data_IF_438303799444
#
_entry.id   IF_438303799444
#
_cell.length_a   1.000
_cell.length_b   1.000
_cell.length_c   1.000
_cell.angle_alpha   90.00
_cell.angle_beta   90.00
_cell.angle_gamma   90.00
#
_symmetry.space_group_name_H-M   'P 1'
#
loop_
_entity.id
_entity.type
_entity.pdbx_description
1 polymer ?
#
# COMPACT_ATOMS: atom_id res chain seq x y z
N UNK A 1 13.93 0.54 -6.34
CA UNK A 1 12.83 0.55 -5.20
C UNK A 1 12.18 -0.47 -5.85
N UNK A 2 11.59 -1.51 -4.57
CA UNK A 2 10.85 -2.38 -4.97
C UNK A 2 9.20 -1.40 -4.93
N UNK A 3 8.33 -1.80 -5.81
CA UNK A 3 6.88 -0.91 -5.71
C UNK A 3 6.10 -2.30 -5.30
N UNK A 4 5.60 -1.96 -4.47
CA UNK A 4 4.69 -3.19 -3.76
C UNK A 4 3.81 -4.24 -4.82
N UNK A 5 4.11 -5.23 -4.37
CA UNK A 5 3.37 -6.87 -4.73
C UNK A 5 1.68 -6.26 -5.13
N UNK A 6 1.43 -5.33 -4.55
CA UNK A 6 -0.28 -5.10 -3.78
C UNK A 6 -1.00 -4.74 -5.14
N UNK A 7 -0.22 -4.38 -6.14
CA UNK A 7 -1.09 -3.24 -7.03
C UNK A 7 -1.71 -4.47 -7.98
N UNK A 8 -2.03 -5.42 -8.38
CA UNK A 8 -2.25 -6.85 -9.01
C UNK A 8 -2.71 -8.18 -8.36
N UNK A 9 -4.20 -8.57 -8.09
CA UNK A 9 -4.16 -9.74 -8.15
C UNK A 9 -4.14 -10.78 -8.58
N UNK A 10 -3.17 -12.10 -8.28
CA UNK A 10 -3.01 -13.48 -8.40
C UNK A 10 -4.41 -13.90 -8.97
N UNK A 11 -4.68 -14.51 -10.23
CA UNK A 11 -5.99 -15.15 -10.61
C UNK A 11 -7.39 -14.75 -9.53
N UNK A 12 -8.27 -15.06 -10.84
CA UNK A 12 -9.75 -15.47 -10.20
C UNK A 12 -9.74 -16.88 -9.76
N UNK A 13 -10.74 -16.88 -8.91
CA UNK A 13 -11.31 -18.08 -8.43
C UNK A 13 -12.56 -18.73 -9.99
N UNK A 14 -12.28 -20.03 -10.56
CA UNK A 14 -13.31 -20.63 -10.87
C UNK A 14 -14.86 -20.51 -10.72
N UNK A 15 -15.68 -19.88 -10.99
CA UNK A 15 -17.10 -20.12 -10.87
C UNK A 15 -17.53 -20.01 -12.11
N UNK A 16 -18.47 -21.27 -12.65
CA UNK A 16 -19.42 -21.05 -14.00
C UNK A 16 -19.89 -20.19 -14.06
N UNK A 17 -19.83 -18.84 -14.01
CA UNK A 17 -20.28 -17.79 -14.81
C UNK A 17 -19.69 -17.28 -16.02
N UNK A 18 -20.08 -16.74 -17.12
CA UNK A 18 -19.76 -16.42 -18.49
C UNK A 18 -18.75 -14.96 -17.70
N UNK A 19 -17.28 -15.73 -17.71
CA UNK A 19 -16.12 -14.60 -17.02
C UNK A 19 -15.58 -13.73 -17.44
N UNK A 20 -16.44 -12.17 -17.04
CA UNK A 20 -16.21 -11.10 -17.82
C UNK A 20 -15.00 -10.48 -17.80
N UNK A 21 -14.59 -9.86 -18.78
CA UNK A 21 -13.55 -9.89 -19.43
C UNK A 21 -12.68 -8.60 -17.83
N UNK A 22 -11.73 -8.59 -17.41
CA UNK A 22 -11.27 -7.44 -15.99
C UNK A 22 -10.41 -6.37 -17.55
N UNK A 23 -11.17 -5.34 -16.28
CA UNK A 23 -10.30 -3.83 -16.93
C UNK A 23 -10.04 -2.92 -15.77
N UNK A 24 -8.89 -2.55 -15.96
CA UNK A 24 -8.34 -1.77 -15.04
C UNK A 24 -8.04 -0.42 -15.33
N UNK A 25 -8.48 1.11 -15.03
CA UNK A 25 -8.40 2.05 -15.49
C UNK A 25 -7.19 2.81 -15.30
N UNK A 26 -6.80 3.70 -15.40
CA UNK A 26 -5.61 4.74 -14.70
C UNK A 26 -6.45 5.67 -15.56
N UNK A 27 -6.73 6.56 -14.41
CA UNK A 27 -6.85 8.52 -14.33
C UNK A 27 -5.87 9.14 -13.83
N UNK A 28 -6.38 10.48 -14.54
CA UNK A 28 -5.27 11.76 -13.80
C UNK A 28 -5.23 12.34 -15.19
N UNK A 29 -4.90 13.91 -14.34
CA UNK A 29 -4.88 14.93 -15.08
C UNK A 29 -3.74 14.79 -16.30
N UNK A 30 -3.75 15.13 -17.69
CA UNK A 30 -2.24 14.97 -18.55
C UNK A 30 -1.04 15.14 -17.51
N UNK A 31 -0.42 14.61 -18.01
CA UNK A 31 1.20 14.51 -17.71
C UNK A 31 1.80 14.08 -16.35
N UNK A 32 0.35 13.28 -15.49
CA UNK A 32 0.29 12.89 -14.21
C UNK A 32 1.14 11.70 -14.34
N UNK A 33 1.68 11.07 -15.31
CA UNK A 33 2.68 10.17 -15.63
C UNK A 33 1.43 8.61 -15.32
N UNK A 34 0.70 8.33 -16.08
CA UNK A 34 -0.33 7.60 -16.70
C UNK A 34 0.29 6.51 -16.91
N UNK A 35 0.82 6.79 -18.29
CA UNK A 35 1.50 6.13 -19.60
C UNK A 35 2.65 5.42 -19.19
N UNK A 36 3.50 6.00 -18.55
CA UNK A 36 4.90 5.74 -17.27
C UNK A 36 4.35 4.81 -16.65
N UNK A 37 3.43 4.76 -15.81
CA UNK A 37 2.86 3.75 -15.34
C UNK A 37 2.28 2.58 -15.39
N UNK A 38 1.62 2.30 -16.65
CA UNK A 38 1.36 1.25 -17.53
C UNK A 38 2.26 0.66 -18.43
N UNK A 39 3.68 1.39 -18.83
CA UNK A 39 4.69 1.32 -19.21
C UNK A 39 5.78 0.41 -18.41
N UNK A 40 5.62 0.77 -17.50
CA UNK A 40 6.31 0.07 -16.31
C UNK A 40 5.99 -1.59 -16.00
N UNK A 41 4.41 -1.19 -15.43
CA UNK A 41 3.41 -2.72 -14.92
C UNK A 41 4.21 -3.77 -16.32
N UNK A 42 3.34 -3.10 -17.45
CA UNK A 42 3.48 -4.22 -18.45
C UNK A 42 5.04 -5.07 -18.56
N UNK A 43 5.75 -4.47 -18.25
CA UNK A 43 6.75 -5.01 -17.80
C UNK A 43 7.56 -6.51 -16.89
N UNK A 44 6.93 -6.17 -16.14
CA UNK A 44 6.41 -6.87 -14.73
C UNK A 44 6.58 -8.15 -15.11
N UNK A 45 7.47 -9.28 -14.50
CA UNK A 45 6.83 -10.40 -14.24
C UNK A 45 5.38 -10.79 -13.62
N UNK A 46 4.92 -10.29 -12.38
CA UNK A 46 4.14 -10.24 -11.31
C UNK A 46 2.67 -10.06 -12.74
N UNK A 47 2.89 -9.51 -13.73
CA UNK A 47 1.65 -8.90 -14.95
C UNK A 47 1.53 -9.84 -15.75
N UNK A 48 2.74 -10.63 -16.07
CA UNK A 48 2.84 -11.70 -17.32
C UNK A 48 1.44 -12.48 -17.25
N UNK A 49 1.02 -12.06 -18.66
CA UNK A 49 -0.65 -13.36 -18.63
C UNK A 49 -0.14 -13.91 -19.85
N UNK A 50 -0.98 -15.24 -20.04
CA UNK A 50 -0.81 -16.59 -21.24
C UNK A 50 -2.24 -15.32 -22.23
N UNK A 51 -2.90 -14.53 -21.66
CA UNK A 51 -3.70 -14.49 -22.39
C UNK A 51 -3.38 -12.52 -23.55
N UNK A 52 -3.91 -12.89 -23.83
CA UNK A 52 -3.87 -11.02 -24.86
C UNK A 52 -4.31 -10.01 -23.80
N UNK A 53 -3.25 -8.60 -23.42
CA UNK A 53 -3.48 -7.63 -23.20
C UNK A 53 -4.32 -6.87 -24.12
N UNK A 54 -5.59 -5.93 -24.18
CA UNK A 54 -6.00 -4.63 -24.71
C UNK A 54 -5.50 -3.48 -24.15
N UNK A 55 -4.85 -2.40 -24.72
CA UNK A 55 -4.18 -1.46 -23.78
C UNK A 55 -5.11 -0.19 -24.80
N UNK A 56 -5.93 0.47 -24.33
CA UNK A 56 -6.21 1.49 -24.56
C UNK A 56 -6.10 2.92 -24.10
N UNK A 57 -5.68 3.88 -24.87
CA UNK A 57 -4.95 5.39 -24.35
C UNK A 57 -6.28 6.18 -25.18
N UNK A 58 -6.53 6.89 -24.45
CA UNK A 58 -7.73 7.88 -24.46
C UNK A 58 -7.27 9.22 -24.49
N UNK A 59 -5.51 9.27 -24.36
CA UNK A 59 -4.65 10.21 -24.35
C UNK A 59 -3.43 10.65 -25.18
N UNK A 60 -3.25 11.71 -26.03
CA UNK A 60 -1.84 12.05 -26.67
C UNK A 60 -0.77 12.13 -25.57
N UNK A 61 0.11 11.03 -24.96
CA UNK A 61 1.32 11.35 -24.19
C UNK A 61 2.28 11.47 -24.91
N UNK A 62 3.51 11.56 -24.01
CA UNK A 62 5.00 12.02 -24.66
C UNK A 62 5.36 10.56 -24.43
N UNK A 63 5.12 9.64 -23.82
CA UNK A 63 5.49 8.20 -23.15
C UNK A 63 5.11 7.45 -24.39
N UNK A 64 5.72 6.64 -25.43
CA UNK A 64 5.46 5.79 -26.53
C UNK A 64 5.64 4.66 -25.71
N UNK A 65 5.05 3.59 -25.96
CA UNK A 65 5.19 2.19 -25.31
C UNK A 65 6.12 1.63 -26.80
N UNK A 66 7.14 1.26 -26.53
CA UNK A 66 7.96 0.29 -27.39
C UNK A 66 7.30 -0.62 -27.78
N UNK A 67 7.39 -0.77 -29.06
CA UNK A 67 7.37 -2.07 -30.24
C UNK A 67 7.36 -3.44 -29.72
N UNK A 68 8.89 -3.16 -29.53
CA UNK A 68 9.48 -4.67 -28.46
C UNK A 68 8.86 -5.01 -27.44
N UNK A 69 8.30 -3.91 -26.39
CA UNK A 69 7.68 -4.07 -25.15
C UNK A 69 6.31 -4.77 -25.55
N UNK A 70 5.42 -4.36 -26.21
CA UNK A 70 3.88 -4.75 -26.35
C UNK A 70 3.99 -6.19 -27.31
N UNK A 71 4.81 -6.32 -27.91
CA UNK A 71 4.74 -7.73 -28.50
C UNK A 71 5.61 -9.17 -27.70
N UNK A 72 6.00 -8.70 -26.41
CA UNK A 72 7.16 -9.30 -25.67
C UNK A 72 5.81 -9.94 -24.24
N UNK A 73 5.58 -9.08 -24.49
CA UNK A 73 3.75 -8.86 -23.18
C UNK A 73 1.89 -9.07 -24.07
N UNK A 74 2.41 -9.83 -25.63
CA UNK A 74 0.97 -9.84 -25.67
C UNK A 74 0.12 -8.26 -25.84
N UNK A 75 0.46 -7.67 -25.72
CA UNK A 75 -0.16 -6.04 -25.78
C UNK A 75 -0.86 -5.77 -27.23
N UNK A 76 -1.96 -5.29 -27.29
CA UNK A 76 -3.06 -4.67 -28.82
C UNK A 76 -2.86 -3.30 -28.09
N UNK A 77 -2.52 -2.53 -28.91
CA UNK A 77 -2.49 -0.52 -28.42
C UNK A 77 -3.63 -0.32 -29.20
N UNK A 78 -4.49 0.65 -28.87
CA UNK A 78 -5.46 1.25 -29.59
C UNK A 78 -5.90 2.37 -28.66
N UNK A 79 -6.10 3.53 -29.82
CA UNK A 79 -6.34 5.18 -29.26
C UNK A 79 -7.89 5.34 -29.71
N UNK A 80 -8.43 6.12 -28.43
CA UNK A 80 -9.62 7.03 -28.84
C UNK A 80 -9.38 8.11 -27.98
N UNK A 81 -9.57 8.85 -29.19
CA UNK A 81 -9.20 10.72 -28.95
C UNK A 81 -9.71 11.37 -28.62
N UNK A 82 -11.47 11.18 -29.01
CA UNK A 82 -12.56 11.92 -28.79
C UNK A 82 -13.35 11.12 -27.44
N UNK A 83 -14.30 11.93 -26.94
CA UNK A 83 -14.75 11.21 -25.60
C UNK A 83 -16.12 10.59 -26.38
N UNK A 84 -16.50 11.15 -27.32
CA UNK A 84 -17.89 10.72 -28.05
C UNK A 84 -17.57 9.10 -28.51
N UNK A 85 -16.19 8.69 -28.99
CA UNK A 85 -15.72 7.71 -29.60
C UNK A 85 -15.64 6.57 -28.24
N UNK A 86 -15.35 6.84 -27.05
CA UNK A 86 -15.70 6.01 -26.05
C UNK A 86 -16.92 5.00 -26.04
N UNK A 87 -17.76 4.71 -26.38
CA UNK A 87 -19.12 3.92 -26.32
C UNK A 87 -19.11 2.46 -26.16
N UNK A 88 -19.84 1.77 -25.05
CA UNK A 88 -20.06 0.07 -25.20
C UNK A 88 -19.76 -0.57 -26.38
N UNK A 89 -20.90 -0.02 -27.77
CA UNK A 89 -20.39 -0.52 -29.08
C UNK A 89 -19.11 -0.37 -29.49
N UNK A 90 -18.42 0.54 -29.30
CA UNK A 90 -16.89 0.75 -29.71
C UNK A 90 -15.89 -0.47 -29.22
N UNK A 91 -16.00 -0.53 -28.17
CA UNK A 91 -15.70 -1.37 -27.12
C UNK A 91 -15.43 -2.63 -27.80
N UNK A 92 -16.95 -3.10 -27.67
CA UNK A 92 -17.29 -4.15 -28.18
C UNK A 92 -16.91 -4.63 -29.69
N UNK A 93 -16.69 -3.54 -30.26
CA UNK A 93 -16.24 -3.78 -31.89
C UNK A 93 -14.55 -3.88 -31.31
N UNK A 94 -13.55 -3.73 -30.76
CA UNK A 94 -12.07 -3.73 -30.35
C UNK A 94 -12.45 -4.98 -29.46
N UNK A 95 -13.25 -5.52 -28.61
CA UNK A 95 -13.39 -6.75 -27.95
C UNK A 95 -13.66 -7.85 -29.34
N UNK A 96 -14.31 -7.72 -30.15
CA UNK A 96 -14.38 -8.56 -31.24
C UNK A 96 -12.88 -8.70 -32.04
N UNK A 97 -11.72 -7.69 -32.40
CA UNK A 97 -10.92 -7.74 -32.93
C UNK A 97 -9.78 -8.25 -32.24
N UNK A 98 -9.55 -8.13 -30.95
CA UNK A 98 -8.49 -8.85 -30.33
C UNK A 98 -8.14 -9.85 -29.53
N UNK A 99 -9.75 -10.32 -29.06
CA UNK A 99 -10.39 -11.31 -28.19
C UNK A 99 -9.26 -11.24 -26.75
N UNK A 100 -9.36 -9.88 -26.02
CA UNK A 100 -8.19 -9.94 -24.94
C UNK A 100 -8.83 -10.77 -23.71
N UNK A 101 -7.53 -11.14 -22.95
CA UNK A 101 -7.87 -11.81 -21.49
C UNK A 101 -8.33 -10.42 -20.59
N UNK A 102 -8.21 -9.40 -20.84
CA UNK A 102 -7.76 -8.08 -19.85
C UNK A 102 -7.68 -6.82 -20.58
N UNK A 103 -8.20 -6.13 -20.01
CA UNK A 103 -8.17 -4.55 -20.88
C UNK A 103 -7.33 -3.46 -19.34
N UNK A 104 -6.81 -3.22 -20.33
CA UNK A 104 -6.29 -1.79 -19.50
C UNK A 104 -6.32 -0.17 -20.48
N UNK A 105 -6.93 0.53 -19.46
CA UNK A 105 -7.38 2.11 -20.24
C UNK A 105 -6.67 2.91 -18.99
N UNK A 106 -6.15 3.92 -20.34
CA UNK A 106 -5.24 5.04 -19.54
C UNK A 106 -6.57 6.10 -19.87
N UNK A 107 -7.46 6.88 -19.10
CA UNK A 107 -8.31 7.62 -19.30
C UNK A 107 -7.62 9.13 -19.38
N UNK A 108 -8.66 9.78 -20.53
CA UNK A 108 -8.24 11.05 -20.45
C UNK A 108 -8.79 12.47 -19.04
N UNK A 109 -7.87 12.79 -18.59
CA UNK A 109 -8.20 13.25 -16.85
C UNK A 109 -9.25 14.67 -17.16
N UNK A 110 -8.82 15.03 -18.34
CA UNK A 110 -9.81 16.25 -19.16
C UNK A 110 -10.92 15.88 -19.37
N UNK A 111 -11.36 14.38 -19.77
CA UNK A 111 -13.06 13.61 -19.73
C UNK A 111 -13.61 14.10 -18.21
N UNK A 112 -14.99 14.02 -18.33
CA UNK A 112 -15.66 13.90 -17.57
C UNK A 112 -16.07 12.41 -17.04
N UNK A 113 -15.33 11.79 -15.93
CA UNK A 113 -15.84 10.24 -15.50
C UNK A 113 -16.65 9.55 -15.50
N UNK A 114 -17.74 10.37 -15.67
CA UNK A 114 -18.79 9.80 -15.46
C UNK A 114 -19.47 9.37 -16.97
N UNK A 115 -18.85 9.74 -17.88
CA UNK A 115 -19.07 8.84 -19.23
C UNK A 115 -17.96 7.38 -19.93
N UNK A 116 -17.41 7.17 -18.61
CA UNK A 116 -16.68 6.34 -18.30
C UNK A 116 -18.12 4.94 -18.00
N UNK A 117 -18.02 4.10 -19.56
CA UNK A 117 -19.07 3.16 -19.96
C UNK A 117 -18.34 2.03 -20.33
N UNK A 118 -18.73 1.42 -19.86
CA UNK A 118 -18.30 -0.78 -19.73
C UNK A 118 -18.93 -1.34 -20.61
N UNK A 119 -18.96 -1.93 -21.94
CA UNK A 119 -20.01 -2.88 -22.12
C UNK A 119 -19.82 -3.94 -21.21
N UNK A 120 -20.92 -4.81 -21.44
CA UNK A 120 -21.92 -5.76 -20.25
C UNK A 120 -20.56 -7.16 -20.16
N UNK A 121 -20.02 -7.44 -20.82
CA UNK A 121 -19.06 -8.05 -21.21
C UNK A 121 -17.34 -7.55 -20.40
N UNK A 122 -17.23 -6.78 -20.51
CA UNK A 122 -16.39 -6.57 -19.23
C UNK A 122 -16.87 -5.64 -18.30
N UNK A 123 -15.74 -6.12 -17.00
CA UNK A 123 -15.70 -5.72 -15.74
C UNK A 123 -14.39 -4.30 -15.17
N UNK A 124 -15.14 -3.60 -14.48
CA UNK A 124 -13.95 -3.05 -13.72
C UNK A 124 -13.74 -3.54 -12.51
N UNK A 125 -12.41 -4.09 -12.97
CA UNK A 125 -11.90 -4.70 -11.50
C UNK A 125 -11.15 -3.59 -10.65
N UNK A 126 -10.33 -2.53 -11.37
CA UNK A 126 -9.76 -1.76 -10.24
C UNK A 126 -9.28 -0.50 -11.07
N UNK A 127 -9.50 0.50 -10.42
CA UNK A 127 -9.34 1.69 -10.59
C UNK A 127 -8.31 2.41 -9.92
N UNK A 128 -7.09 3.32 -10.49
CA UNK A 128 -5.54 3.92 -10.28
C UNK A 128 -5.82 5.09 -10.57
N UNK A 129 -5.89 6.37 -9.74
CA UNK A 129 -5.74 7.67 -10.10
C UNK A 129 -4.10 7.86 -9.80
N UNK A 130 -3.60 8.68 -10.81
CA UNK A 130 -2.18 9.45 -11.13
C UNK A 130 -2.58 10.97 -10.89
N UNK A 131 -1.21 11.29 -9.47
CA UNK A 131 -1.53 12.84 -9.77
C UNK A 131 -0.01 13.46 -9.19
N UNK A 132 0.23 14.09 -10.40
CA UNK A 132 1.62 15.06 -9.97
C UNK A 132 1.31 15.59 -8.53
N UNK A 133 2.29 15.57 -8.00
CA UNK A 133 1.87 16.47 -6.54
C UNK A 133 2.44 18.06 -6.70
N UNK A 134 3.13 17.97 -7.46
CA UNK A 134 3.77 19.45 -7.98
C UNK A 134 2.98 20.12 -8.73
N UNK A 135 1.76 19.72 -9.22
CA UNK A 135 0.39 20.60 -9.92
C UNK A 135 -1.21 20.27 -9.04
N UNK A 136 -0.80 19.88 -7.68
CA UNK A 136 -1.82 19.43 -7.45
C UNK A 136 -2.19 21.01 -6.42
N UNK A 137 -1.97 21.66 -5.54
CA UNK A 137 -2.13 22.79 -5.30
C UNK A 137 -2.78 23.92 -6.16
N UNK A 138 -2.17 23.22 -7.21
CA UNK A 138 -2.78 24.75 -8.43
C UNK A 138 -4.28 23.98 -8.94
N UNK A 139 -4.20 22.77 -9.18
CA UNK A 139 -5.60 22.34 -9.60
C UNK A 139 -6.70 22.43 -8.20
N UNK A 140 -6.25 22.17 -7.44
CA UNK A 140 -7.37 21.87 -6.44
C UNK A 140 -7.67 23.11 -5.74
N UNK A 141 -6.47 24.44 -5.54
CA UNK A 141 -7.06 25.91 -5.71
C UNK A 141 -8.60 26.53 -6.61
N UNK A 142 -8.07 25.86 -7.90
CA UNK A 142 -9.11 25.88 -9.11
C UNK A 142 -10.58 25.40 -8.70
N UNK A 143 -11.76 25.99 -8.50
CA UNK A 143 -13.15 25.04 -7.89
C UNK A 143 -13.54 24.32 -9.43
N UNK A 144 -13.33 24.61 -10.68
CA UNK A 144 -13.67 23.89 -11.69
C UNK A 144 -13.07 22.53 -11.60
N UNK A 145 -11.51 22.18 -11.58
CA UNK A 145 -10.28 21.86 -12.05
C UNK A 145 -10.77 21.03 -10.47
N UNK A 146 -10.75 21.07 -9.39
CA UNK A 146 -10.62 20.80 -8.15
C UNK A 146 -12.15 19.91 -8.00
N UNK A 147 -13.73 20.15 -8.85
CA UNK A 147 -14.54 19.14 -8.97
C UNK A 147 -14.07 18.08 -9.92
N UNK A 148 -13.97 18.51 -11.06
CA UNK A 148 -13.07 17.37 -11.89
C UNK A 148 -12.11 16.00 -11.49
N UNK A 149 -11.41 16.56 -10.80
CA UNK A 149 -10.52 15.65 -9.83
C UNK A 149 -11.07 15.24 -9.02
N UNK A 150 -11.74 15.51 -7.90
CA UNK A 150 -12.91 15.10 -7.66
C UNK A 150 -13.64 13.87 -7.93
N UNK A 151 -14.28 14.26 -9.12
CA UNK A 151 -14.82 13.32 -9.65
C UNK A 151 -14.08 11.82 -9.95
N UNK A 152 -12.70 12.32 -10.49
CA UNK A 152 -11.67 11.22 -11.21
C UNK A 152 -10.78 10.55 -9.85
N UNK A 153 -10.83 10.97 -9.01
CA UNK A 153 -10.50 10.42 -7.45
C UNK A 153 -11.88 9.49 -6.59
N UNK A 154 -12.94 9.34 -6.95
CA UNK A 154 -13.89 8.90 -6.44
C UNK A 154 -14.02 7.82 -6.91
N UNK A 155 -14.19 6.62 -6.05
CA UNK A 155 -14.24 4.87 -6.69
C UNK A 155 -12.45 4.57 -6.94
N UNK A 156 -11.81 5.58 -6.45
CA UNK A 156 -10.25 4.63 -6.98
C UNK A 156 -9.83 3.95 -5.74
N UNK A 157 -9.09 2.69 -5.99
CA UNK A 157 -8.73 2.11 -4.83
C UNK A 157 -7.29 2.31 -4.32
N UNK A 158 -6.90 2.80 -5.40
CA UNK A 158 -5.32 3.12 -5.51
C UNK A 158 -5.33 4.77 -6.08
N UNK A 159 -4.52 5.29 -5.06
CA UNK A 159 -4.26 6.91 -5.34
C UNK A 159 -2.59 7.05 -5.52
N UNK A 160 -1.85 7.38 -6.47
CA UNK A 160 -0.38 7.83 -6.52
C UNK A 160 -0.48 9.25 -6.69
N UNK A 161 0.36 9.78 -5.66
CA UNK A 161 1.44 11.03 -6.07
C UNK A 161 2.49 10.42 -6.07
N UNK A 162 2.72 11.40 -7.31
CA UNK A 162 4.34 11.49 -7.69
C UNK A 162 4.89 12.53 -7.62
N UNK A 163 6.03 12.89 -8.42
CA UNK A 163 6.76 14.08 -8.51
C UNK A 163 6.71 14.65 -6.96
N UNK A 164 6.83 14.03 -6.37
CA UNK A 164 6.93 14.48 -4.73
C UNK A 164 8.77 14.85 -4.41
N UNK A 165 9.69 15.27 -4.95
CA UNK A 165 11.06 15.20 -5.12
C UNK A 165 11.35 16.61 -4.04
N UNK A 166 10.65 17.77 -4.45
CA UNK A 166 11.11 19.06 -4.08
C UNK A 166 9.73 19.54 -2.88
N UNK A 167 9.31 18.63 -2.57
CA UNK A 167 7.98 19.01 -2.00
C UNK A 167 8.55 18.40 -0.28
N UNK A 168 7.67 19.49 0.68
CA UNK A 168 8.37 19.06 2.05
C UNK A 168 6.71 18.07 2.56
N UNK A 169 7.28 18.08 3.62
CA UNK A 169 5.56 16.77 3.68
C UNK A 169 5.38 17.48 4.78
N UNK A 170 4.97 18.59 5.27
CA UNK A 170 3.80 18.86 5.55
C UNK A 170 2.65 19.45 4.51
N UNK A 171 3.62 19.80 3.25
CA UNK A 171 2.25 20.08 1.61
C UNK A 171 1.90 19.08 1.78
N UNK A 172 2.91 17.92 1.72
CA UNK A 172 2.56 16.35 1.11
C UNK A 172 1.18 15.56 2.49
N UNK A 173 1.44 15.97 3.18
CA UNK A 173 0.48 15.31 4.45
C UNK A 173 -0.94 16.41 3.92
N UNK A 174 -0.98 17.29 4.01
CA UNK A 174 -1.85 18.39 3.36
C UNK A 174 -2.40 17.79 2.49
N UNK A 175 -2.30 17.34 1.46
CA UNK A 175 -2.58 16.61 0.05
C UNK A 175 -3.22 15.42 0.14
N UNK A 176 -2.44 14.83 1.44
CA UNK A 176 -3.27 13.21 2.16
C UNK A 176 -4.15 13.71 2.36
N UNK A 177 -4.46 14.44 3.57
CA UNK A 177 -5.79 14.57 4.03
C UNK A 177 -6.59 15.00 2.83
N UNK A 178 -6.32 16.02 1.64
CA UNK A 178 -7.46 16.57 1.24
C UNK A 178 -8.46 15.69 0.55
N UNK A 179 -6.98 14.66 -0.19
CA UNK A 179 -7.76 13.37 -0.55
C UNK A 179 -8.64 12.16 -0.25
N UNK A 180 -7.70 12.02 1.10
CA UNK A 180 -8.73 11.13 2.33
C UNK A 180 -10.03 11.67 2.37
N UNK A 181 -10.58 12.82 2.67
CA UNK A 181 -11.75 13.58 2.82
C UNK A 181 -12.46 12.74 1.69
N UNK A 182 -12.15 13.01 0.40
CA UNK A 182 -12.80 12.27 -0.85
C UNK A 182 -13.27 11.33 -0.50
N UNK A 183 -11.50 10.19 -0.85
CA UNK A 183 -11.69 8.83 -0.79
C UNK A 183 -10.87 8.35 0.54
N UNK A 184 -11.57 7.94 1.59
CA UNK A 184 -11.84 7.73 2.76
C UNK A 184 -10.60 6.21 2.54
N UNK A 185 -11.28 4.75 1.80
CA UNK A 185 -11.22 3.76 1.35
C UNK A 185 -9.97 3.74 0.63
N UNK A 186 -9.38 4.10 -0.20
CA UNK A 186 -8.13 4.55 -1.02
C UNK A 186 -6.86 4.07 -0.79
N UNK A 187 -6.06 3.17 -1.04
CA UNK A 187 -4.60 3.40 -0.90
C UNK A 187 -4.07 4.17 -0.99
N UNK A 188 -3.23 5.48 -0.51
CA UNK A 188 -2.63 6.38 -0.65
C UNK A 188 -1.03 6.61 -1.11
N UNK A 189 -0.68 6.15 -1.85
CA UNK A 189 1.23 5.90 -2.49
C UNK A 189 1.90 7.45 -2.52
N UNK A 190 2.96 7.97 -2.08
CA UNK A 190 3.73 9.30 -2.33
C UNK A 190 5.23 8.80 -2.78
N UNK A 191 5.33 8.77 -4.11
CA UNK A 191 6.75 8.51 -4.34
C UNK A 191 7.55 10.09 -5.05
N UNK A 192 9.20 9.83 -4.75
CA UNK A 192 9.91 10.32 -5.44
C UNK A 192 10.71 9.93 -6.16
N UNK A 193 11.84 10.34 -7.10
CA UNK A 193 12.81 10.08 -7.70
C UNK A 193 13.70 8.72 -6.98
N UNK A 194 13.42 8.51 -5.88
CA UNK A 194 14.04 7.57 -5.00
C UNK A 194 13.50 6.29 -4.54
N UNK A 195 11.99 6.48 -4.85
CA UNK A 195 10.89 5.20 -4.39
C UNK A 195 9.53 6.22 -3.49
N UNK A 196 9.31 5.48 -2.69
CA UNK A 196 7.87 5.50 -2.00
C UNK A 196 8.46 5.99 -0.79
N UNK A 197 7.39 7.23 -0.71
CA UNK A 197 7.85 8.05 0.53
C UNK A 197 6.81 7.60 1.68
N UNK A 198 7.24 7.49 2.92
CA UNK A 198 6.51 7.23 3.91
C UNK A 198 6.14 8.62 4.59
N UNK A 199 4.59 8.60 4.63
CA UNK A 199 4.03 9.73 5.29
C UNK A 199 2.80 9.33 5.83
N UNK A 200 3.09 8.43 7.00
CA UNK A 200 2.05 7.69 8.21
C UNK A 200 2.37 8.80 9.23
N UNK A 201 1.09 9.11 9.50
CA UNK A 201 0.64 9.56 10.51
C UNK A 201 0.10 9.32 11.35
N UNK A 202 -0.31 9.96 12.64
CA UNK A 202 -0.69 9.14 14.17
C UNK A 202 -2.13 8.98 13.96
N UNK A 203 -2.82 9.45 12.69
CA UNK A 203 -4.42 9.56 12.54
C UNK A 203 -4.46 8.34 11.39
N UNK A 204 -3.51 7.25 11.01
CA UNK A 204 -3.51 6.89 10.59
C UNK A 204 -3.32 5.09 10.98
N UNK A 205 -2.96 5.17 12.26
CA UNK A 205 -3.09 4.29 13.11
C UNK A 205 -4.36 3.92 13.77
N UNK A 206 -3.97 2.20 13.76
CA UNK A 206 -5.67 1.70 14.06
C UNK A 206 -5.71 1.44 15.90
N UNK A 207 -4.71 2.28 16.12
CA UNK A 207 -4.74 2.59 17.83
C UNK A 207 -4.82 3.88 18.18
N UNK A 208 -5.53 4.27 19.83
CA UNK A 208 -5.05 5.52 19.78
C UNK A 208 -3.96 5.96 20.70
N UNK A 209 -2.71 6.87 20.35
CA UNK A 209 -1.44 6.71 20.87
C UNK A 209 -1.53 7.47 22.20
N UNK A 210 -2.58 8.24 22.39
CA UNK A 210 -2.92 9.10 23.65
C UNK A 210 -3.31 8.20 24.90
N UNK A 211 -3.48 7.48 24.69
CA UNK A 211 -3.85 6.89 26.12
C UNK A 211 -2.77 6.59 26.66
N UNK A 212 -2.81 6.47 27.93
CA UNK A 212 -2.23 6.19 29.28
C UNK A 212 -1.34 4.90 28.99
N UNK A 213 -1.78 3.43 28.54
CA UNK A 213 -1.56 2.24 28.18
C UNK A 213 -1.96 1.91 26.73
N UNK A 214 -1.07 1.74 25.92
CA UNK A 214 -1.49 1.48 24.07
C UNK A 214 -1.59 0.14 24.61
N UNK A 215 -3.02 -0.85 23.61
CA UNK A 215 -3.25 -1.71 23.83
C UNK A 215 -3.28 -2.32 21.89
N UNK A 216 -2.22 -3.26 21.95
CA UNK A 216 -1.80 -3.87 21.15
C UNK A 216 -2.02 -5.23 20.63
N UNK A 217 -3.15 -5.46 20.66
CA UNK A 217 -3.53 -7.08 19.96
C UNK A 217 -3.89 -7.40 18.54
N UNK A 218 -3.20 -8.53 18.33
CA UNK A 218 -3.45 -9.10 17.49
C UNK A 218 -2.65 -8.08 16.52
N UNK A 219 -3.04 -7.69 14.98
CA UNK A 219 -2.44 -7.04 14.18
C UNK A 219 -1.81 -5.98 14.60
N UNK A 220 -2.43 -4.94 15.40
CA UNK A 220 -2.28 -3.72 15.93
C UNK A 220 -0.40 -4.08 16.88
N UNK A 221 -0.28 -5.51 16.91
CA UNK A 221 1.33 -5.27 17.22
C UNK A 221 1.62 -5.09 16.68
N UNK A 222 1.70 -6.06 15.44
CA UNK A 222 2.33 -6.29 13.91
C UNK A 222 2.57 -4.15 13.44
N UNK A 223 1.88 -4.05 13.26
CA UNK A 223 1.84 -2.04 12.77
C UNK A 223 2.53 -1.35 13.63
N UNK A 224 2.40 -1.74 14.97
CA UNK A 224 2.82 -0.82 16.01
C UNK A 224 4.53 -0.91 16.00
N UNK A 225 5.06 -2.26 15.57
CA UNK A 225 6.47 -2.60 15.31
C UNK A 225 6.82 -1.76 14.24
N UNK A 226 6.41 -2.32 13.15
CA UNK A 226 7.00 -1.29 12.02
C UNK A 226 6.89 -0.02 12.16
N UNK A 227 6.01 0.55 12.43
CA UNK A 227 5.71 2.42 13.09
C UNK A 227 6.47 2.86 14.02
N UNK A 228 6.65 1.83 14.60
CA UNK A 228 7.77 2.09 15.81
C UNK A 228 9.20 2.26 15.41
N UNK A 229 9.77 1.58 14.45
CA UNK A 229 10.97 1.42 13.60
C UNK A 229 11.52 2.62 13.19
N UNK A 230 10.35 3.16 12.06
CA UNK A 230 10.50 4.50 11.67
C UNK A 230 10.21 5.47 12.02
N UNK A 231 9.47 5.72 13.19
CA UNK A 231 8.78 6.82 14.05
C UNK A 231 9.57 6.77 15.49
N UNK A 232 10.60 6.48 15.98
CA UNK A 232 10.94 6.11 17.46
C UNK A 232 10.27 7.02 18.29
N UNK A 233 10.40 8.83 17.75
CA UNK A 233 10.35 9.92 18.39
C UNK A 233 8.22 9.74 19.20
N UNK A 234 7.66 9.24 17.65
CA UNK A 234 6.07 9.08 18.19
C UNK A 234 6.02 8.33 19.47
N UNK A 235 7.28 7.43 19.55
CA UNK A 235 5.71 6.16 20.94
C UNK A 235 7.03 6.96 22.13
N UNK A 236 8.26 7.49 22.17
CA UNK A 236 9.10 7.10 23.00
C UNK A 236 8.43 8.04 24.31
N UNK A 237 8.35 7.17 25.98
CA UNK A 237 8.15 7.44 26.76
C UNK A 237 6.63 7.11 27.40
N UNK A 238 5.74 6.20 25.88
CA UNK A 238 4.65 5.74 26.12
C UNK A 238 4.96 4.54 26.51
N UNK A 239 3.45 4.09 27.02
CA UNK A 239 3.21 2.76 27.50
C UNK A 239 2.41 2.04 26.98
N UNK A 240 3.09 0.48 26.65
CA UNK A 240 2.34 -0.72 26.06
C UNK A 240 1.74 -1.74 26.72
N UNK A 241 0.64 -2.35 26.07
CA UNK A 241 0.52 -3.11 26.78
C UNK A 241 0.30 -4.80 25.33
N UNK A 242 1.01 -5.59 25.50
CA UNK A 242 0.33 -6.63 24.08
C UNK A 242 0.89 -8.50 24.98
N UNK A 243 0.45 -9.14 24.20
CA UNK A 243 1.05 -10.79 24.53
C UNK A 243 1.91 -10.62 23.50
N UNK A 244 3.29 -11.66 23.72
CA UNK A 244 4.16 -11.85 23.23
C UNK A 244 4.54 -13.40 23.67
N UNK A 245 5.48 -13.78 22.76
CA UNK A 245 6.20 -15.47 23.04
C UNK A 245 7.39 -14.68 23.13
N UNK A 246 8.10 -15.53 24.64
CA UNK A 246 9.71 -14.95 25.24
C UNK A 246 10.67 -15.51 24.21
N UNK A 247 11.31 -14.76 23.61
CA UNK A 247 12.92 -15.23 23.47
C UNK A 247 13.81 -14.35 24.40
N UNK A 248 15.00 -15.64 24.52
CA UNK A 248 16.22 -15.31 24.95
C UNK A 248 17.01 -15.64 24.16
N UNK A 249 17.69 -14.31 23.23
CA UNK A 249 19.35 -14.60 22.95
C UNK A 249 20.25 -14.55 23.43
N UNK A 250 20.74 -15.98 23.23
CA UNK A 250 22.56 -15.69 23.67
C UNK A 250 23.59 -15.11 23.86
N UNK A 251 23.14 -13.81 23.22
CA UNK A 251 24.28 -12.40 22.98
C UNK A 251 23.40 -11.56 24.01
N UNK A 252 22.28 -11.53 24.71
CA UNK A 252 21.69 -10.26 25.42
C UNK A 252 22.27 -10.52 26.57
N UNK A 253 22.73 -9.28 27.34
CA UNK A 253 22.79 -8.96 28.75
C UNK A 253 21.75 -9.50 29.70
N UNK A 254 22.59 -9.88 30.93
CA UNK A 254 20.81 -10.42 31.93
C UNK A 254 20.07 -9.41 32.11
N UNK A 255 19.08 -9.84 32.52
CA UNK A 255 18.05 -8.86 32.79
C UNK A 255 17.17 -8.28 31.33
N UNK A 256 17.59 -8.65 30.41
CA UNK A 256 17.05 -8.75 29.37
C UNK A 256 16.36 -9.85 28.56
N UNK A 257 15.47 -9.82 27.58
CA UNK A 257 14.45 -10.60 27.06
C UNK A 257 14.09 -10.06 25.88
N UNK A 258 13.50 -11.04 24.71
CA UNK A 258 12.96 -10.17 23.76
C UNK A 258 11.19 -10.74 23.78
N UNK A 259 10.59 -9.94 24.00
CA UNK A 259 8.84 -10.28 23.80
C UNK A 259 8.46 -10.07 22.12
N UNK A 260 8.35 -11.13 21.70
CA UNK A 260 7.86 -10.81 20.28
C UNK A 260 6.50 -11.58 19.93
N UNK A 261 6.33 -11.76 18.56
CA UNK A 261 5.20 -12.40 17.54
C UNK A 261 6.18 -12.54 16.55
N UNK A 262 5.54 -13.89 15.85
CA UNK A 262 6.30 -14.36 14.48
C UNK A 262 5.28 -13.63 13.84
N UNK A 263 5.67 -13.44 12.14
CA UNK A 263 5.21 -12.10 11.67
C UNK A 263 5.08 -13.48 10.13
N UNK A 264 4.57 -13.51 9.34
CA UNK A 264 4.38 -13.81 7.93
C UNK A 264 4.05 -12.77 7.01
N UNK A 265 4.98 -12.47 6.18
CA UNK A 265 4.57 -11.21 4.92
C UNK A 265 4.40 -11.45 3.94
N UNK A 266 4.55 -12.80 3.25
CA UNK A 266 4.49 -13.29 1.89
C UNK A 266 3.81 -14.63 1.62
N UNK A 267 4.51 -15.40 2.55
CA UNK A 267 4.02 -16.95 2.65
C UNK A 267 5.10 -17.33 4.25
N UNK A 268 4.71 -19.05 4.12
CA UNK A 268 5.08 -19.69 5.40
C UNK A 268 6.30 -19.99 5.80
N UNK A 269 7.04 -19.36 4.34
CA UNK A 269 8.22 -19.75 4.29
C UNK A 269 9.00 -17.90 4.91
N UNK A 270 8.74 -16.91 4.68
CA UNK A 270 9.08 -16.09 5.38
C UNK A 270 8.36 -15.45 6.66
N UNK A 271 8.64 -16.20 7.45
CA UNK A 271 8.10 -15.94 9.02
C UNK A 271 9.52 -15.73 9.70
N UNK A 272 8.92 -13.93 10.46
CA UNK A 272 9.83 -13.48 11.26
C UNK A 272 9.91 -13.25 12.14
N UNK A 273 10.70 -13.30 13.42
CA UNK A 273 10.20 -13.11 15.10
C UNK A 273 10.35 -11.37 14.81
N UNK A 274 9.49 -10.77 15.51
CA UNK A 274 9.45 -9.70 15.58
C UNK A 274 9.71 -8.94 17.21
N UNK A 275 10.36 -8.16 17.63
CA UNK A 275 10.46 -8.17 19.22
C UNK A 275 11.93 -6.92 19.06
N UNK A 276 11.43 -6.17 20.23
CA UNK A 276 12.36 -5.49 20.88
C UNK A 276 13.08 -5.89 22.20
N UNK A 277 14.01 -5.45 22.37
CA UNK A 277 14.93 -5.55 23.34
C UNK A 277 13.82 -5.42 24.97
N UNK A 278 13.89 -5.89 25.87
CA UNK A 278 12.98 -5.32 26.75
C UNK A 278 14.22 -6.28 28.24
N UNK A 279 14.02 -4.79 28.77
CA UNK A 279 14.66 -4.98 30.13
C UNK A 279 13.37 -5.32 31.48
N UNK A 280 14.16 -6.32 32.10
CA UNK A 280 12.95 -7.40 33.12
C UNK A 280 13.88 -7.67 34.39
N UNK A 281 13.27 -7.34 35.79
CA UNK A 281 13.92 -7.52 36.87
C UNK A 281 14.15 -8.88 37.12
N UNK A 282 13.00 -9.99 36.17
CA UNK A 282 13.03 -10.74 36.56
C UNK A 282 13.27 -11.90 34.69
N UNK A 283 13.64 -11.33 34.44
CA UNK A 283 14.08 -12.05 32.72
C UNK A 283 14.49 -13.33 33.34
N UNK A 284 15.19 -13.72 33.92
CA UNK A 284 16.08 -14.87 34.11
C UNK A 284 15.16 -16.10 34.51
N UNK A 285 13.94 -15.59 34.86
CA UNK A 285 13.03 -16.25 35.76
C UNK A 285 12.09 -16.81 34.58
N UNK A 286 12.13 -16.16 33.21
CA UNK A 286 10.84 -16.07 32.33
C UNK A 286 11.62 -17.53 31.52
N UNK A 287 10.87 -18.30 31.00
CA UNK A 287 11.17 -19.81 30.49
C UNK A 287 10.85 -19.21 28.68
N UNK A 288 11.77 -19.30 27.85
CA UNK A 288 11.54 -19.45 26.18
C UNK A 288 10.66 -20.01 25.72
N UNK A 289 10.07 -19.73 24.91
CA UNK A 289 8.84 -20.24 23.64
C UNK A 289 7.19 -20.25 24.72
N UNK A 290 7.23 -19.57 25.50
CA UNK A 290 6.25 -19.38 26.82
C UNK A 290 5.36 -18.03 26.40
N UNK A 291 4.23 -17.61 26.59
CA UNK A 291 3.15 -16.70 26.23
C UNK A 291 3.41 -16.05 27.77
N UNK A 292 3.22 -14.78 27.31
CA UNK A 292 3.34 -13.78 28.39
C UNK A 292 2.52 -12.58 27.97
N UNK A 293 1.53 -11.90 28.77
CA UNK A 293 1.39 -10.28 28.73
C UNK A 293 1.73 -9.54 29.33
N UNK A 294 2.96 -8.63 28.96
CA UNK A 294 3.80 -7.46 28.91
C UNK A 294 2.81 -6.14 29.39
N UNK A 295 3.60 -5.16 30.02
CA UNK A 295 3.17 -4.01 30.32
C UNK A 295 4.21 -3.31 30.68
N UNK A 296 4.81 -2.58 29.30
CA UNK A 296 6.36 -1.99 29.22
C UNK A 296 6.31 -0.42 28.81
N UNK A 297 7.71 0.33 29.27
CA UNK A 297 7.59 1.40 28.72
C UNK A 297 8.48 1.20 27.43
N UNK A 298 8.28 2.47 27.04
CA UNK A 298 8.80 2.38 25.60
C UNK A 298 10.45 3.05 25.34
N UNK A 299 11.55 2.81 25.52
CA UNK A 299 12.88 3.70 25.46
C UNK A 299 13.05 4.01 24.57
N UNK A 300 14.11 4.98 24.43
CA UNK A 300 14.76 5.03 22.75
C UNK A 300 16.58 5.31 23.65
N UNK A 301 17.21 4.59 23.05
CA UNK A 301 18.78 4.35 23.43
C UNK A 301 19.25 3.26 22.72
N UNK A 302 20.62 3.70 23.02
CA UNK A 302 21.81 2.96 22.56
C UNK A 302 21.78 1.59 23.16
N UNK A 303 21.83 0.48 22.38
CA UNK A 303 21.60 -0.73 22.61
C UNK A 303 22.89 -1.57 21.67
N UNK A 304 23.98 -2.52 22.66
CA UNK A 304 24.75 -2.82 21.96
C UNK A 304 24.25 -3.55 20.87
N UNK A 305 23.74 -4.89 21.02
CA UNK A 305 22.92 -5.87 20.21
C UNK A 305 22.44 -5.34 19.12
N UNK A 306 22.14 -3.93 19.06
CA UNK A 306 21.49 -3.26 17.29
C UNK A 306 22.65 -2.39 17.28
N UNK A 307 23.57 -2.26 17.33
CA UNK A 307 24.48 -1.63 16.47
C UNK A 307 24.36 0.24 16.53
N UNK A 308 23.91 0.62 17.23
CA UNK A 308 23.39 1.73 17.79
C UNK A 308 22.07 2.33 18.31
N UNK A 309 21.27 3.42 18.20
CA UNK A 309 19.60 3.46 18.84
C UNK A 309 19.02 3.19 18.45
N UNK A 310 18.54 2.41 19.07
CA UNK A 310 16.81 2.00 19.14
C UNK A 310 15.56 1.43 19.94
N UNK A 311 14.49 0.66 19.76
CA UNK A 311 13.74 0.92 21.02
C UNK A 311 13.91 -0.33 22.22
N UNK A 312 14.34 -0.02 23.24
CA UNK A 312 14.45 -0.98 24.47
C UNK A 312 12.59 -0.61 24.95
N UNK A 313 12.30 -1.76 25.78
CA UNK A 313 10.91 -1.97 26.44
C UNK A 313 11.84 -2.00 27.66
N UNK A 314 11.17 -1.24 28.75
CA UNK A 314 10.99 -1.41 30.04
C UNK A 314 9.55 -1.85 30.17
N UNK A 315 9.78 -2.95 31.08
CA UNK A 315 8.51 -4.13 31.54
C UNK A 315 8.87 -3.90 32.70
N UNK A 316 7.36 -3.18 33.41
CA UNK A 316 6.88 -2.77 34.48
C UNK A 316 5.77 -3.94 35.25
N UNK A 317 5.11 -4.81 34.38
CA UNK A 317 4.56 -6.49 34.27
C UNK A 317 5.18 -7.27 33.27
N UNK A 318 5.07 -8.39 33.92
CA UNK A 318 4.82 -9.71 32.85
C UNK A 318 4.25 -10.59 33.40
N UNK A 319 3.17 -11.22 32.70
CA UNK A 319 2.59 -12.26 33.36
C UNK A 319 2.29 -13.34 32.23
N UNK A 320 2.19 -14.36 32.83
CA UNK A 320 1.94 -15.77 31.72
C UNK A 320 0.34 -15.83 31.74
N UNK A 321 0.26 -15.90 30.06
CA UNK A 321 -1.06 -15.99 29.31
C UNK A 321 -1.07 -17.14 28.54
N UNK A 322 -2.70 -17.24 28.26
CA UNK A 322 -2.86 -17.92 27.04
C UNK A 322 -2.94 -17.62 25.21
N UNK A 323 -2.36 -18.40 24.62
CA UNK A 323 -1.39 -18.17 23.25
C UNK A 323 -2.53 -17.59 23.02
N UNK A 324 -2.66 -16.28 21.97
CA UNK A 324 -3.95 -15.80 21.15
C UNK A 324 -4.27 -16.96 20.06
N UNK A 325 -5.82 -16.64 19.62
CA UNK A 325 -6.02 -17.26 19.00
C UNK A 325 -5.56 -17.32 17.33
N UNK A 326 -5.03 -15.60 17.12
CA UNK A 326 -4.07 -15.34 15.89
C UNK A 326 -2.56 -15.47 16.63
N UNK A 327 -1.94 -16.61 16.72
CA UNK A 327 -0.55 -16.31 17.26
C UNK A 327 0.58 -15.66 16.35
N UNK A 328 0.74 -16.04 15.06
CA UNK A 328 0.54 -14.94 13.97
C UNK A 328 0.47 -14.27 13.07
N UNK A 329 1.31 -12.71 13.15
CA UNK A 329 0.78 -11.80 12.41
C UNK A 329 1.27 -11.93 10.92
N UNK A 330 0.17 -11.54 10.37
CA UNK A 330 -0.19 -11.77 9.35
C UNK A 330 -0.08 -10.68 8.38
N UNK A 331 0.72 -10.26 7.53
CA UNK A 331 0.84 -9.13 6.71
C UNK A 331 0.61 -9.42 5.26
N UNK A 332 0.21 -10.34 5.19
CA UNK A 332 -0.04 -10.99 3.71
C UNK A 332 -1.68 -11.25 3.07
N UNK A 333 -2.49 -10.77 4.34
CA UNK A 333 -3.72 -11.01 4.20
C UNK A 333 -4.68 -9.72 3.84
#
# INVERSE_FOLDING_TARGET
GKRPSRVWPSKPSSSLIMEKIPVYVINGFLDSGKSSFYSYTIGQPYFQSKDRTLLILCEEGEVEFGEKLLKQTRTDLERIENPEDFTPAALMALNAKYHPGRVLIEWNGMWDFRKFKLPHAWMLEQQISCIDASTFGMYFSNLAMRSLLFEELRGSELIMFNRCDDMDEDTLIKYKRNVRAVCPEADLIFEDKEGEIDLTTEEDLPFDINQDIIDLEGMNYGIWYLDAMEHMDRYEGKTIRFRAMVAKPDDFPKGYFVPGRMAMTCCAEDMQFLGYACRYEKAEELTEKTWVEITAKICRENFEQYEGEGIVLEASKVEPCAQPEEPVINFAG
#
